data_IF_727149089643
#
_entry.id   IF_727149089643
#
_cell.length_a   1.000
_cell.length_b   1.000
_cell.length_c   1.000
_cell.angle_alpha   90.00
_cell.angle_beta   90.00
_cell.angle_gamma   90.00
#
_symmetry.space_group_name_H-M   'P 1'
#
loop_
_entity.id
_entity.type
_entity.pdbx_description
1 polymer ?
#
# COMPACT_ATOMS: atom_id res chain seq x y z
N UNK A 1 -1.97 14.47 -39.12
CA UNK A 1 -1.87 13.94 -37.40
C UNK A 1 -1.94 13.12 -36.86
N UNK A 2 -1.25 11.79 -36.83
CA UNK A 2 -1.30 10.86 -35.59
C UNK A 2 -0.76 11.42 -34.51
N UNK A 3 -1.76 10.86 -33.37
CA UNK A 3 -1.44 11.15 -32.20
C UNK A 3 -1.06 10.03 -31.67
N UNK A 4 0.13 9.71 -30.86
CA UNK A 4 0.68 8.97 -30.61
C UNK A 4 0.33 8.70 -29.10
N UNK A 5 -0.68 7.49 -28.46
CA UNK A 5 -0.71 7.84 -27.23
C UNK A 5 0.78 7.93 -26.35
N UNK A 6 1.45 8.72 -25.59
CA UNK A 6 2.67 8.42 -24.05
C UNK A 6 2.17 6.77 -23.95
N UNK A 7 3.27 6.45 -23.94
CA UNK A 7 3.52 4.62 -23.42
C UNK A 7 3.02 4.63 -22.00
N UNK A 8 3.11 5.48 -20.93
CA UNK A 8 2.77 5.56 -19.67
C UNK A 8 0.99 6.19 -20.18
N UNK A 9 0.13 5.41 -19.36
CA UNK A 9 -1.19 5.93 -19.15
C UNK A 9 -1.08 7.26 -18.28
N UNK A 10 -2.40 8.19 -18.75
CA UNK A 10 -2.34 9.46 -17.84
C UNK A 10 -2.58 9.60 -16.12
N UNK A 11 -2.45 8.18 -15.39
CA UNK A 11 -2.29 7.96 -14.39
C UNK A 11 -0.62 7.67 -13.64
N UNK A 12 0.17 7.75 -14.60
CA UNK A 12 1.73 7.19 -14.12
C UNK A 12 1.88 8.56 -13.54
N UNK A 13 2.68 8.32 -12.00
CA UNK A 13 3.45 9.22 -11.62
C UNK A 13 4.32 9.39 -12.62
N UNK A 14 4.81 11.12 -12.67
CA UNK A 14 6.28 11.49 -13.60
C UNK A 14 7.18 11.03 -12.49
N UNK A 15 8.75 10.73 -13.05
CA UNK A 15 9.60 9.89 -11.91
C UNK A 15 10.33 11.28 -11.08
N UNK A 16 9.64 12.47 -11.09
CA UNK A 16 10.83 13.72 -10.81
C UNK A 16 9.79 14.41 -9.57
N UNK A 17 9.36 13.90 -9.25
CA UNK A 17 7.73 14.70 -8.34
C UNK A 17 8.16 14.15 -6.62
N UNK A 18 7.94 14.48 -6.02
CA UNK A 18 7.68 13.53 -4.65
C UNK A 18 6.98 12.41 -4.74
N UNK A 19 6.45 10.94 -3.52
CA UNK A 19 6.06 10.02 -4.46
C UNK A 19 4.77 10.87 -3.71
N UNK A 20 3.79 10.50 -4.16
CA UNK A 20 2.20 10.37 -4.10
C UNK A 20 1.48 9.66 -2.59
N UNK A 21 2.51 8.67 -2.26
CA UNK A 21 2.67 7.84 -0.91
C UNK A 21 3.64 7.69 -0.11
N UNK A 22 3.49 7.97 0.87
CA UNK A 22 4.32 7.77 1.83
C UNK A 22 4.25 6.89 2.86
N UNK A 23 5.38 6.32 3.60
CA UNK A 23 5.14 5.68 5.05
C UNK A 23 6.41 5.66 5.93
N UNK A 24 5.49 6.56 6.98
CA UNK A 24 6.77 6.86 7.93
C UNK A 24 6.17 6.09 9.40
N UNK A 25 7.58 5.84 9.62
CA UNK A 25 7.14 5.15 11.43
C UNK A 25 7.78 6.31 12.37
N UNK A 26 6.60 6.65 13.31
CA UNK A 26 6.55 7.30 14.51
C UNK A 26 7.76 6.38 15.02
N UNK A 27 8.39 7.50 16.14
CA UNK A 27 8.88 6.85 17.78
C UNK A 27 8.62 6.45 18.28
N UNK A 28 6.80 6.41 18.32
CA UNK A 28 5.80 5.22 19.34
C UNK A 28 5.48 3.99 18.51
N UNK A 29 6.14 3.63 17.55
CA UNK A 29 6.36 2.53 17.18
C UNK A 29 4.79 2.62 15.91
N UNK A 30 4.14 3.68 15.69
CA UNK A 30 2.68 3.76 15.18
C UNK A 30 3.21 4.31 13.34
N UNK A 31 2.92 3.35 12.67
CA UNK A 31 2.84 3.82 10.99
C UNK A 31 1.61 4.87 10.36
N UNK A 32 2.92 5.90 10.06
CA UNK A 32 1.80 6.63 8.87
C UNK A 32 1.84 6.42 7.72
N UNK A 33 0.59 6.33 7.05
CA UNK A 33 0.51 6.06 5.25
C UNK A 33 -0.27 7.51 4.68
N UNK A 34 0.66 8.46 4.12
CA UNK A 34 0.11 9.97 3.38
C UNK A 34 0.01 9.69 2.43
N UNK A 35 -1.22 9.58 1.48
CA UNK A 35 -1.50 9.53 0.33
C UNK A 35 -1.78 10.86 -0.22
N UNK A 36 -1.66 11.21 -1.20
CA UNK A 36 -1.32 12.94 -1.68
C UNK A 36 -2.40 12.77 -2.94
N UNK A 37 -2.83 13.55 -4.03
CA UNK A 37 -3.99 13.80 -4.43
C UNK A 37 -3.29 13.49 -5.39
N UNK A 38 -3.53 12.43 -6.64
CA UNK A 38 -2.97 11.81 -7.44
C UNK A 38 -2.33 9.99 -7.29
N UNK A 39 -2.19 10.01 -6.69
CA UNK A 39 -1.86 8.75 -5.99
C UNK A 39 -2.39 7.75 -6.53
N UNK A 40 -1.41 6.66 -7.27
CA UNK A 40 -2.06 5.16 -8.24
C UNK A 40 -2.53 4.41 -6.93
N UNK A 41 -4.19 3.66 -7.08
CA UNK A 41 -3.76 2.33 -6.16
C UNK A 41 -3.21 1.88 -5.87
N UNK A 42 -2.25 1.52 -7.12
CA UNK A 42 -1.11 0.30 -7.19
C UNK A 42 0.02 1.06 -5.76
N UNK A 43 -0.02 2.27 -6.06
CA UNK A 43 1.23 2.66 -5.05
C UNK A 43 0.83 2.66 -3.47
N UNK A 44 -0.54 2.95 -3.13
CA UNK A 44 -1.33 2.77 -2.22
C UNK A 44 -1.39 1.40 -1.41
N UNK A 45 -1.46 0.73 -2.53
CA UNK A 45 -1.76 -0.97 -1.89
C UNK A 45 0.06 -1.50 -1.99
N UNK A 46 1.12 -0.65 -2.88
CA UNK A 46 2.10 -1.66 -2.19
C UNK A 46 2.60 -0.74 -0.73
N UNK A 47 2.48 0.71 -0.64
CA UNK A 47 2.80 1.23 0.76
C UNK A 47 2.22 0.73 1.95
N UNK A 48 0.50 0.25 1.82
CA UNK A 48 -0.32 -0.74 2.79
C UNK A 48 0.94 -2.03 2.92
N UNK A 49 1.34 -2.95 2.31
CA UNK A 49 1.75 -3.91 2.03
C UNK A 49 3.29 -3.76 2.25
N UNK A 50 3.73 -2.61 2.83
CA UNK A 50 5.14 -2.26 3.77
C UNK A 50 4.95 -1.88 4.94
N UNK A 51 3.22 -1.83 5.38
CA UNK A 51 2.80 -1.64 6.85
C UNK A 51 2.76 -3.13 7.50
N UNK A 52 2.99 -3.52 8.77
CA UNK A 52 3.52 -4.78 9.38
C UNK A 52 1.71 -5.17 9.61
N UNK A 53 1.80 -6.38 9.30
CA UNK A 53 0.45 -7.53 9.36
C UNK A 53 0.13 -7.20 11.07
N UNK A 54 0.45 -7.01 11.71
CA UNK A 54 -0.26 -7.11 13.16
C UNK A 54 -0.31 -5.47 13.56
N UNK A 55 -0.33 -4.57 12.69
CA UNK A 55 -0.99 -3.44 13.03
C UNK A 55 -2.23 -2.90 12.58
N UNK A 56 -3.23 -2.08 12.89
CA UNK A 56 -4.65 -1.90 12.35
C UNK A 56 -4.37 -0.40 12.04
N UNK A 57 -5.83 -0.37 11.32
CA UNK A 57 -6.07 1.31 11.11
C UNK A 57 -6.74 1.58 11.86
N UNK A 58 -6.49 2.65 12.76
CA UNK A 58 -7.00 3.17 13.82
C UNK A 58 -7.37 4.67 13.61
N UNK A 59 -6.81 5.53 12.94
CA UNK A 59 -7.28 6.83 12.72
C UNK A 59 -7.01 7.21 11.10
N UNK A 60 -7.43 8.31 10.54
CA UNK A 60 -7.62 8.91 9.25
C UNK A 60 -7.58 10.75 9.37
N UNK A 61 -6.72 11.46 9.13
CA UNK A 61 -6.81 12.79 9.46
C UNK A 61 -6.02 14.00 7.70
N UNK A 62 -6.68 14.87 7.32
CA UNK A 62 -6.12 15.55 6.48
C UNK A 62 -7.33 16.36 5.74
N UNK A 63 -6.94 17.03 4.57
CA UNK A 63 -7.98 17.42 3.51
C UNK A 63 -7.58 17.20 2.28
N UNK A 64 -6.54 18.21 1.67
CA UNK A 64 -6.23 17.27 0.19
C UNK A 64 -5.02 16.31 0.76
N UNK A 65 -4.23 16.32 1.61
CA UNK A 65 -3.37 14.79 2.05
C UNK A 65 -3.88 14.45 2.97
N UNK A 66 -4.20 12.76 2.53
CA UNK A 66 -4.90 12.01 4.04
C UNK A 66 -3.76 11.31 4.52
N UNK A 67 -3.70 11.03 5.68
CA UNK A 67 -2.42 10.34 6.75
C UNK A 67 -3.97 9.36 6.93
N UNK A 68 -3.59 7.87 6.81
CA UNK A 68 -3.68 6.93 7.62
C UNK A 68 -3.02 6.60 8.72
N UNK A 69 -3.50 6.20 10.08
CA UNK A 69 -2.40 6.26 11.17
C UNK A 69 -2.95 4.03 11.52
N UNK A 70 -1.79 3.59 11.82
CA UNK A 70 -1.86 2.31 11.92
C UNK A 70 -1.08 2.00 13.17
N UNK A 71 -1.32 1.46 14.04
CA UNK A 71 -1.00 1.19 15.37
C UNK A 71 -0.77 -0.44 15.29
N UNK A 72 0.23 -0.98 16.02
CA UNK A 72 0.88 -2.23 16.57
C UNK A 72 -0.45 -2.86 17.66
N UNK A 73 -1.02 -3.90 17.85
CA UNK A 73 -2.04 -4.19 18.44
C UNK A 73 -0.77 -5.16 19.14
N UNK A 74 -0.59 -4.89 20.68
CA UNK A 74 0.24 -5.89 21.85
C UNK A 74 -0.32 -7.41 21.99
N UNK A 75 0.14 -8.22 21.70
CA UNK A 75 -0.64 -9.78 21.81
C UNK A 75 -1.23 -10.32 20.37
N UNK A 76 -1.65 -9.64 19.18
CA UNK A 76 -1.83 -10.18 18.22
C UNK A 76 -1.20 -10.12 17.30
N UNK A 77 -0.89 -11.74 17.11
CA UNK A 77 0.22 -12.02 15.98
C UNK A 77 -0.66 -11.87 14.57
N UNK A 78 -0.55 -11.48 13.71
CA UNK A 78 -1.31 -12.03 12.64
C UNK A 78 -0.76 -13.06 12.20
N UNK A 79 -1.90 -13.95 12.53
CA UNK A 79 -1.66 -15.42 11.31
C UNK A 79 -2.16 -14.67 9.99
N UNK A 80 -1.05 -14.98 9.33
CA UNK A 80 -1.02 -15.28 7.81
C UNK A 80 -1.87 -16.36 7.70
N UNK A 81 -2.72 -16.41 6.72
CA UNK A 81 -3.86 -17.52 6.09
C UNK A 81 -3.02 -18.48 5.95
N UNK A 82 -2.51 -19.32 6.53
CA UNK A 82 -2.06 -20.71 5.87
C UNK A 82 -2.59 -21.00 4.51
N UNK A 83 -1.52 -20.40 3.65
CA UNK A 83 -1.92 -20.98 2.50
C UNK A 83 -1.35 -19.17 1.34
N UNK A 84 -0.52 -18.57 1.70
CA UNK A 84 -0.43 -17.31 0.71
C UNK A 84 0.95 -18.07 1.01
N UNK A 85 1.50 -18.72 -0.43
CA UNK A 85 2.30 -19.32 0.12
C UNK A 85 2.39 -21.14 -0.74
N UNK A 86 0.86 -21.80 -0.51
CA UNK A 86 0.79 -23.24 -1.40
C UNK A 86 0.35 -22.74 -2.51
N UNK A 87 0.63 -23.10 -3.42
CA UNK A 87 0.34 -23.03 -5.06
C UNK A 87 -0.08 -24.20 -4.92
N UNK A 88 -1.41 -23.31 -5.75
CA UNK A 88 -3.17 -24.54 -6.20
C UNK A 88 -1.68 -26.16 -6.61
N UNK A 89 -2.13 -27.23 -5.85
CA UNK A 89 -1.46 -28.21 -6.15
C UNK A 89 -2.58 -29.06 -7.20
N UNK A 90 -2.58 -28.78 -8.16
CA UNK A 90 -3.18 -29.37 -9.78
C UNK A 90 -3.13 -30.71 -9.81
N UNK A 91 -4.12 -31.52 -9.66
CA UNK A 91 -3.85 -32.91 -8.92
C UNK A 91 -3.27 -33.50 -10.67
N UNK A 92 -2.05 -34.31 -10.27
CA UNK A 92 -1.78 -34.89 -12.19
C UNK A 92 -3.08 -35.95 -12.52
N UNK A 93 -3.52 -35.23 -13.55
CA UNK A 93 -5.17 -36.19 -13.93
C UNK A 93 -4.15 -37.70 -14.52
N UNK A 94 -5.04 -38.73 -13.92
CA UNK A 94 -4.06 -39.97 -14.04
C UNK A 94 -4.88 -40.97 -15.38
#
# INVERSE_FOLDING_TARGET
MSIIPPDHGPWRTPSSQPPFVTVQRSHSGDYAVTVRPGADPVDVSSALGAVPVDTVFTEAFGDADITLIFRTIPGTSALLPAGIGDLPRIPAMR
#
